data_IF_224175669957
#
_entry.id   IF_224175669957
#
_cell.length_a   1.000
_cell.length_b   1.000
_cell.length_c   1.000
_cell.angle_alpha   90.00
_cell.angle_beta   90.00
_cell.angle_gamma   90.00
#
_symmetry.space_group_name_H-M   'P 1'
#
loop_
_entity.id
_entity.type
_entity.pdbx_description
1 polymer ?
#
# COMPACT_ATOMS: atom_id res chain seq x y z
N UNK A 1 30.93 -34.34 15.73
CA UNK A 1 30.81 -32.71 16.29
C UNK A 1 29.58 -32.62 16.56
N UNK A 2 29.32 -33.13 18.17
CA UNK A 2 27.76 -32.61 17.89
C UNK A 2 27.53 -30.98 17.54
N UNK A 3 26.05 -31.23 17.14
CA UNK A 3 25.29 -30.39 16.56
C UNK A 3 24.79 -28.71 17.93
N UNK A 4 26.16 -28.64 18.26
CA UNK A 4 25.61 -27.29 19.47
C UNK A 4 25.11 -26.08 19.30
N UNK A 5 25.07 -25.50 18.08
CA UNK A 5 24.63 -24.51 17.27
C UNK A 5 22.90 -24.55 17.19
N UNK A 6 22.14 -25.56 17.89
CA UNK A 6 20.75 -25.52 17.63
C UNK A 6 19.95 -24.81 19.09
N UNK A 7 19.87 -23.39 19.16
CA UNK A 7 19.06 -23.05 20.09
C UNK A 7 17.34 -23.44 20.31
N UNK A 8 17.17 -24.68 20.18
CA UNK A 8 15.75 -24.80 20.67
C UNK A 8 14.77 -24.20 21.40
N UNK A 9 14.02 -23.62 20.90
CA UNK A 9 12.80 -22.69 21.51
C UNK A 9 11.25 -23.70 22.17
N UNK A 10 11.57 -23.15 23.07
CA UNK A 10 10.39 -24.38 23.96
C UNK A 10 9.10 -23.37 23.33
N UNK A 11 8.23 -24.17 23.00
CA UNK A 11 6.73 -23.60 22.14
C UNK A 11 5.49 -23.80 23.51
N UNK A 12 4.91 -23.07 24.00
CA UNK A 12 3.63 -23.23 24.78
C UNK A 12 2.45 -23.12 23.65
N UNK A 13 1.07 -23.93 23.39
CA UNK A 13 -0.05 -23.02 23.17
C UNK A 13 -0.39 -22.43 23.90
N UNK A 14 -1.19 -21.17 23.09
CA UNK A 14 -2.09 -19.99 24.12
C UNK A 14 -3.36 -20.83 24.69
N UNK A 15 -4.13 -21.30 25.67
CA UNK A 15 -5.20 -22.06 25.71
C UNK A 15 -6.19 -21.54 25.94
N UNK A 16 -6.49 -19.85 25.33
CA UNK A 16 -7.73 -19.46 24.80
C UNK A 16 -7.34 -18.86 23.31
N UNK A 17 -6.35 -18.82 22.71
CA UNK A 17 -6.73 -18.43 21.40
C UNK A 17 -5.54 -19.39 20.38
N UNK A 18 -6.90 -19.78 19.35
CA UNK A 18 -6.15 -20.95 18.40
C UNK A 18 -4.74 -20.26 17.64
N UNK A 19 -4.17 -20.66 17.16
CA UNK A 19 -2.70 -20.67 16.34
C UNK A 19 -1.67 -19.13 16.88
N UNK A 20 -2.20 -19.11 18.16
CA UNK A 20 -1.54 -18.59 19.03
C UNK A 20 -0.12 -19.06 19.87
N UNK A 21 1.09 -19.11 20.06
CA UNK A 21 2.11 -19.82 20.34
C UNK A 21 3.05 -19.06 20.97
N UNK A 22 3.66 -18.87 22.39
CA UNK A 22 4.26 -18.33 23.48
C UNK A 22 6.06 -19.60 22.71
N UNK A 23 6.65 -18.82 22.67
CA UNK A 23 8.17 -18.95 22.97
C UNK A 23 8.61 -18.39 23.70
N UNK A 24 9.22 -19.34 24.20
CA UNK A 24 10.37 -19.37 25.75
C UNK A 24 11.52 -19.89 25.30
N UNK A 25 12.89 -19.79 26.16
CA UNK A 25 14.25 -20.17 25.31
C UNK A 25 14.77 -19.31 24.22
N UNK A 26 14.42 -17.81 23.83
CA UNK A 26 15.33 -17.22 23.02
C UNK A 26 16.91 -17.07 23.84
N UNK A 27 17.55 -16.79 22.73
CA UNK A 27 19.17 -16.23 23.13
C UNK A 27 18.82 -15.11 23.00
N UNK A 28 18.94 -14.18 24.29
CA UNK A 28 19.11 -12.94 23.86
C UNK A 28 20.14 -12.17 23.98
N UNK A 29 20.78 -11.39 23.55
CA UNK A 29 22.31 -10.89 22.72
C UNK A 29 21.73 -9.17 22.59
N UNK A 30 22.99 -8.35 23.36
CA UNK A 30 22.52 -6.79 23.02
C UNK A 30 23.01 -6.88 21.63
N UNK A 31 22.69 -5.31 21.21
CA UNK A 31 22.46 -5.06 19.53
C UNK A 31 24.22 -4.27 19.94
N UNK A 32 24.84 -4.80 19.22
CA UNK A 32 26.07 -4.55 18.99
C UNK A 32 26.10 -3.37 17.42
N UNK A 33 26.40 -2.37 17.29
CA UNK A 33 26.39 -1.87 16.19
C UNK A 33 27.53 -2.43 15.46
N UNK A 34 27.64 -3.05 14.83
CA UNK A 34 28.65 -3.79 13.78
C UNK A 34 29.04 -2.57 13.01
N UNK A 35 30.80 -3.05 13.30
CA UNK A 35 31.26 -2.56 11.78
C UNK A 35 31.18 -2.96 10.61
N UNK A 36 30.86 -2.55 9.81
CA UNK A 36 30.52 -2.95 8.20
C UNK A 36 32.10 -4.34 8.21
N UNK A 37 31.79 -5.22 8.75
CA UNK A 37 33.02 -6.91 7.68
C UNK A 37 32.85 -6.33 6.40
N UNK A 38 33.99 -6.32 5.66
CA UNK A 38 33.64 -6.45 4.02
C UNK A 38 33.37 -7.90 3.87
N UNK A 39 32.34 -7.68 2.93
CA UNK A 39 31.35 -9.13 2.17
C UNK A 39 32.59 -10.71 2.16
N UNK A 40 33.90 -10.16 1.87
CA UNK A 40 34.93 -11.07 1.89
C UNK A 40 35.37 -12.50 2.75
N UNK A 41 35.22 -11.50 3.81
CA UNK A 41 35.37 -12.25 5.28
C UNK A 41 33.69 -13.00 5.70
N UNK A 42 32.78 -13.19 5.10
CA UNK A 42 31.62 -13.90 5.31
C UNK A 42 31.79 -15.33 5.29
N UNK A 43 32.28 -16.28 6.08
CA UNK A 43 32.57 -17.35 6.01
C UNK A 43 30.95 -18.27 5.85
N UNK A 44 30.24 -18.33 5.08
CA UNK A 44 29.13 -19.14 4.83
C UNK A 44 29.26 -20.65 5.54
N UNK A 45 29.39 -21.04 6.98
CA UNK A 45 28.91 -22.15 6.64
C UNK A 45 28.30 -23.19 6.41
N UNK A 46 28.86 -23.94 5.33
CA UNK A 46 28.34 -25.14 4.65
C UNK A 46 27.15 -26.09 5.60
N UNK A 47 26.30 -25.62 6.70
CA UNK A 47 25.12 -26.51 6.94
C UNK A 47 24.39 -26.77 6.19
N UNK A 48 24.42 -28.06 5.29
CA UNK A 48 23.25 -28.53 4.68
C UNK A 48 21.86 -28.17 5.25
N UNK A 49 21.05 -27.07 4.51
CA UNK A 49 20.13 -26.58 5.00
C UNK A 49 19.18 -27.54 5.02
N UNK A 50 18.99 -28.21 6.31
CA UNK A 50 17.75 -28.42 6.94
C UNK A 50 16.69 -26.67 7.22
N UNK A 51 15.55 -27.10 6.60
CA UNK A 51 14.20 -26.20 6.65
C UNK A 51 14.63 -25.21 8.09
N UNK A 52 15.06 -24.61 8.35
CA UNK A 52 15.04 -24.34 10.17
C UNK A 52 14.47 -22.44 9.87
N UNK A 53 13.52 -22.77 10.24
CA UNK A 53 13.30 -21.03 10.55
C UNK A 53 13.02 -20.72 12.10
N UNK A 54 13.66 -19.28 11.35
CA UNK A 54 14.50 -18.20 12.85
C UNK A 54 13.50 -17.59 12.90
N UNK A 55 13.24 -17.21 14.73
CA UNK A 55 12.13 -16.62 15.51
C UNK A 55 13.17 -15.44 16.01
N UNK A 56 13.23 -14.20 15.35
CA UNK A 56 13.58 -13.02 16.19
C UNK A 56 12.67 -11.73 16.76
N UNK A 57 13.18 -11.08 17.93
CA UNK A 57 12.59 -9.97 18.18
C UNK A 57 13.95 -8.71 18.57
N UNK A 58 13.56 -7.59 18.32
CA UNK A 58 14.50 -6.87 18.52
C UNK A 58 13.52 -5.57 19.43
N UNK A 59 14.05 -5.39 20.83
CA UNK A 59 13.49 -4.34 21.42
C UNK A 59 14.31 -3.48 22.23
N UNK A 60 13.85 -2.37 22.62
CA UNK A 60 15.25 -1.21 23.35
C UNK A 60 14.15 -0.20 24.09
N UNK A 61 15.47 -0.01 24.74
CA UNK A 61 15.02 0.99 25.50
C UNK A 61 15.64 2.39 26.10
N UNK A 62 15.34 3.12 26.48
CA UNK A 62 15.88 4.32 26.61
C UNK A 62 16.46 4.51 27.94
N UNK A 63 17.64 4.96 28.26
CA UNK A 63 18.14 5.16 29.67
C UNK A 63 17.94 6.65 29.53
N UNK A 64 17.50 7.14 31.30
CA UNK A 64 17.78 8.69 31.84
C UNK A 64 18.66 9.35 31.36
N UNK A 65 20.22 8.81 30.61
CA UNK A 65 20.92 9.41 29.90
C UNK A 65 20.89 9.32 28.25
N UNK A 66 19.34 9.24 27.90
CA UNK A 66 19.26 9.16 26.63
C UNK A 66 19.67 7.90 25.94
N UNK A 67 20.85 7.12 26.64
CA UNK A 67 21.40 6.05 25.99
C UNK A 67 20.30 4.89 25.44
N UNK A 68 20.41 4.39 23.90
CA UNK A 68 19.31 3.37 23.59
C UNK A 68 19.89 2.10 24.07
N UNK A 69 19.69 1.43 25.33
CA UNK A 69 20.19 -0.12 24.90
C UNK A 69 19.39 -0.90 23.69
N UNK A 70 19.89 -1.92 22.88
CA UNK A 70 18.83 -2.60 22.64
C UNK A 70 18.83 -3.76 22.03
N UNK A 71 18.46 -5.00 22.76
CA UNK A 71 18.96 -6.39 22.92
C UNK A 71 18.10 -7.57 21.78
N UNK A 72 17.98 -8.33 21.35
CA UNK A 72 17.59 -9.26 20.21
C UNK A 72 17.75 -10.62 20.81
N UNK A 73 16.41 -11.04 20.72
CA UNK A 73 15.64 -12.51 21.31
C UNK A 73 15.95 -13.03 19.62
N UNK A 74 17.02 -14.28 20.02
CA UNK A 74 16.85 -15.51 18.74
C UNK A 74 16.23 -16.66 18.94
N UNK A 75 15.60 -17.45 18.25
CA UNK A 75 15.17 -18.88 18.52
C UNK A 75 14.95 -19.28 16.93
N UNK A 76 15.31 -21.03 16.87
CA UNK A 76 15.35 -22.36 15.95
C UNK A 76 13.77 -23.14 16.14
N UNK A 77 13.37 -22.68 15.14
CA UNK A 77 12.10 -23.91 14.76
C UNK A 77 12.46 -24.66 14.08
N UNK A 78 12.36 -26.14 14.09
CA UNK A 78 12.16 -27.06 13.32
C UNK A 78 11.52 -27.30 12.25
N UNK A 79 10.27 -27.19 12.79
CA UNK A 79 8.99 -27.21 11.86
C UNK A 79 8.45 -26.07 12.17
N UNK A 80 8.25 -24.82 11.18
CA UNK A 80 7.74 -24.01 11.78
C UNK A 80 5.71 -24.13 11.24
N UNK A 81 5.27 -24.54 11.98
CA UNK A 81 3.39 -24.48 11.52
C UNK A 81 2.68 -23.00 11.69
N UNK A 82 2.14 -22.75 10.92
CA UNK A 82 1.39 -21.68 10.27
C UNK A 82 0.95 -20.72 11.52
N UNK A 83 1.71 -20.72 12.85
CA UNK A 83 0.96 -19.82 14.13
C UNK A 83 1.70 -18.82 14.25
N UNK A 84 0.87 -17.69 15.07
CA UNK A 84 1.48 -16.60 15.67
C UNK A 84 2.40 -16.37 16.29
N UNK A 85 3.54 -16.11 16.71
CA UNK A 85 4.47 -16.69 17.57
C UNK A 85 4.96 -15.63 18.80
N UNK A 86 4.67 -15.51 19.82
CA UNK A 86 5.27 -14.45 21.04
C UNK A 86 5.86 -14.78 21.30
N UNK A 87 6.79 -13.61 22.16
CA UNK A 87 8.21 -14.43 23.60
C UNK A 87 7.35 -14.32 24.68
N UNK A 88 7.62 -15.11 25.65
CA UNK A 88 7.02 -15.39 26.68
C UNK A 88 7.90 -14.52 27.33
N UNK A 89 9.49 -13.92 27.57
CA UNK A 89 10.04 -13.18 28.25
C UNK A 89 10.07 -11.83 27.78
N UNK A 90 9.53 -11.53 27.05
CA UNK A 90 8.41 -9.46 26.66
C UNK A 90 7.30 -9.57 27.75
N UNK A 91 6.41 -10.90 27.11
CA UNK A 91 4.86 -10.62 28.40
C UNK A 91 5.83 -10.22 29.88
N UNK A 92 6.44 -11.10 30.32
CA UNK A 92 6.99 -11.17 31.72
C UNK A 92 7.60 -9.69 31.50
N UNK A 93 8.20 -9.12 31.29
CA UNK A 93 9.12 -8.29 31.41
C UNK A 93 7.78 -6.78 30.97
N UNK A 94 6.61 -6.77 30.30
CA UNK A 94 5.56 -6.55 30.65
C UNK A 94 4.92 -5.46 31.84
N UNK A 95 5.02 -6.03 32.59
CA UNK A 95 4.96 -5.55 34.32
C UNK A 95 6.49 -5.78 35.14
N UNK A 96 6.86 -6.47 34.93
CA UNK A 96 8.29 -6.72 35.75
C UNK A 96 9.37 -5.90 35.13
N UNK A 97 10.04 -4.78 35.80
CA UNK A 97 11.07 -3.97 35.56
C UNK A 97 12.23 -4.61 35.94
N UNK A 98 12.49 -5.00 37.24
CA UNK A 98 13.72 -5.44 37.71
C UNK A 98 13.36 -6.47 38.44
N UNK A 99 13.67 -7.65 37.98
CA UNK A 99 12.59 -8.84 38.79
C UNK A 99 12.97 -10.03 38.13
N UNK A 100 12.46 -11.32 38.78
CA UNK A 100 12.69 -12.66 37.89
C UNK A 100 11.45 -13.31 38.76
N UNK A 101 11.16 -14.87 38.03
CA UNK A 101 10.05 -15.10 38.20
C UNK A 101 10.81 -16.69 37.75
N UNK A 102 10.48 -17.98 38.77
CA UNK A 102 10.45 -18.97 37.92
C UNK A 102 8.92 -19.67 37.77
N UNK A 103 8.39 -20.32 36.92
CA UNK A 103 7.30 -20.60 36.05
C UNK A 103 7.52 -22.59 35.54
N UNK A 104 6.12 -22.81 36.21
CA UNK A 104 5.76 -24.51 35.43
C UNK A 104 5.03 -24.53 34.18
N UNK A 105 5.73 -25.11 33.10
CA UNK A 105 5.16 -25.13 32.30
C UNK A 105 4.70 -26.83 31.45
N UNK A 106 5.39 -27.81 32.48
CA UNK A 106 5.09 -29.17 32.67
C UNK A 106 5.49 -29.40 34.23
N UNK A 107 5.15 -30.78 34.11
CA UNK A 107 5.43 -31.21 35.57
C UNK A 107 6.58 -31.69 36.40
N UNK A 108 7.33 -31.80 35.40
CA UNK A 108 9.23 -31.46 35.66
C UNK A 108 9.99 -30.28 35.34
N UNK A 109 9.31 -29.42 34.59
CA UNK A 109 9.99 -28.34 34.12
C UNK A 109 9.68 -27.06 34.22
N UNK A 110 10.24 -26.30 34.12
CA UNK A 110 10.30 -24.88 34.76
C UNK A 110 11.00 -23.83 34.14
N UNK A 111 10.46 -23.05 33.86
CA UNK A 111 10.94 -21.91 33.01
C UNK A 111 11.64 -20.74 33.85
N UNK A 112 12.62 -20.11 33.89
CA UNK A 112 13.64 -19.30 34.18
C UNK A 112 13.32 -17.48 33.54
N UNK A 113 12.48 -16.94 34.45
CA UNK A 113 12.68 -15.16 33.19
C UNK A 113 13.08 -14.31 34.12
N UNK A 114 13.95 -13.54 34.01
CA UNK A 114 14.37 -12.35 34.63
C UNK A 114 14.20 -10.79 33.74
N UNK A 115 14.07 -9.60 34.66
CA UNK A 115 13.80 -8.26 33.60
C UNK A 115 14.62 -7.49 34.08
N UNK A 116 15.52 -7.07 33.39
CA UNK A 116 16.74 -5.72 33.64
C UNK A 116 16.10 -4.62 33.15
N UNK A 117 15.86 -3.34 34.06
CA UNK A 117 15.07 -2.60 33.18
C UNK A 117 14.09 -2.40 32.27
N UNK A 118 13.10 -3.68 32.69
CA UNK A 118 12.18 -3.46 31.70
C UNK A 118 12.61 -4.35 30.08
N UNK A 119 13.71 -5.12 30.29
CA UNK A 119 14.21 -5.89 29.40
C UNK A 119 14.41 -7.51 29.52
N UNK A 120 14.37 -8.49 29.12
CA UNK A 120 14.79 -9.69 29.37
C UNK A 120 16.50 -9.97 29.59
N UNK A 121 16.70 -10.73 30.88
CA UNK A 121 18.08 -10.67 30.85
C UNK A 121 18.89 -11.45 30.36
N UNK A 122 20.20 -11.01 29.35
CA UNK A 122 20.85 -12.44 28.95
C UNK A 122 20.62 -13.58 28.80
N UNK A 123 21.22 -13.93 30.10
CA UNK A 123 21.28 -15.22 30.56
C UNK A 123 20.02 -15.48 31.36
N UNK A 124 18.52 -15.09 31.43
CA UNK A 124 17.73 -15.53 31.86
C UNK A 124 16.53 -15.99 30.58
N UNK A 125 15.10 -16.78 30.32
CA UNK A 125 14.54 -16.93 29.50
C UNK A 125 15.08 -18.42 28.94
N UNK A 126 15.07 -19.52 30.08
CA UNK A 126 15.46 -20.68 29.47
C UNK A 126 14.66 -21.48 30.61
N UNK A 127 14.68 -23.21 30.30
CA UNK A 127 14.32 -24.14 30.84
C UNK A 127 15.20 -25.01 31.51
N UNK A 128 14.74 -26.06 32.50
CA UNK A 128 15.33 -26.81 33.04
C UNK A 128 14.44 -27.85 34.50
N UNK A 129 14.78 -28.37 35.06
CA UNK A 129 14.39 -29.10 36.33
C UNK A 129 14.93 -28.46 37.24
N UNK A 130 14.16 -28.69 38.94
CA UNK A 130 14.59 -27.86 39.90
C UNK A 130 15.92 -27.35 39.93
N UNK A 131 16.65 -28.44 39.93
CA UNK A 131 18.75 -27.56 40.06
C UNK A 131 18.65 -27.68 39.38
N UNK A 132 18.30 -27.25 37.86
CA UNK A 132 19.21 -27.02 36.95
C UNK A 132 18.55 -25.17 37.05
N UNK A 133 17.57 -24.84 37.25
CA UNK A 133 16.90 -23.92 37.61
C UNK A 133 17.46 -22.81 38.87
N UNK A 134 17.13 -23.65 39.63
CA UNK A 134 17.97 -23.29 41.07
C UNK A 134 19.69 -22.28 40.51
N UNK A 135 20.41 -22.90 40.16
CA UNK A 135 21.69 -22.58 39.56
C UNK A 135 21.76 -21.41 38.34
N UNK A 136 20.57 -21.48 37.37
CA UNK A 136 20.70 -20.18 36.97
C UNK A 136 20.14 -19.06 37.75
N UNK A 137 19.17 -19.38 38.65
CA UNK A 137 19.00 -18.19 39.48
C UNK A 137 19.94 -17.55 40.07
N UNK A 138 20.85 -18.58 40.69
CA UNK A 138 21.76 -18.37 41.44
C UNK A 138 22.63 -17.51 40.68
N UNK A 139 23.39 -18.16 39.56
CA UNK A 139 23.86 -17.04 38.64
C UNK A 139 23.66 -16.05 38.00
N UNK A 140 22.12 -15.38 37.81
CA UNK A 140 21.63 -14.40 38.01
C UNK A 140 21.82 -13.51 38.96
N UNK A 141 21.82 -13.73 39.95
CA UNK A 141 21.89 -13.15 40.95
C UNK A 141 22.97 -12.26 41.54
N UNK A 142 24.35 -13.31 41.51
CA UNK A 142 25.39 -13.76 41.34
C UNK A 142 25.95 -12.24 40.40
N UNK A 143 25.89 -12.35 39.28
CA UNK A 143 26.19 -11.50 38.31
C UNK A 143 25.68 -10.26 37.94
N UNK A 144 24.92 -10.10 38.57
CA UNK A 144 24.17 -9.10 38.15
C UNK A 144 23.87 -7.98 39.93
N UNK A 145 24.40 -6.75 39.67
CA UNK A 145 24.02 -6.23 41.03
C UNK A 145 22.37 -5.74 41.29
N UNK A 146 22.51 -5.71 42.91
CA UNK A 146 21.25 -5.61 43.24
C UNK A 146 20.27 -4.00 43.15
N UNK A 147 19.44 -3.79 42.62
CA UNK A 147 18.47 -3.04 42.20
C UNK A 147 18.55 -2.11 43.61
N UNK A 148 18.27 -0.88 43.93
CA UNK A 148 17.80 -0.02 45.28
C UNK A 148 16.50 -0.65 45.70
N UNK A 149 15.75 -1.28 44.87
CA UNK A 149 14.12 -1.38 45.16
C UNK A 149 14.58 -2.64 45.39
N UNK A 150 15.55 -3.76 45.26
CA UNK A 150 15.48 -5.06 45.73
C UNK A 150 14.84 -5.71 44.50
N UNK A 151 15.66 -6.82 44.23
CA UNK A 151 14.66 -7.38 43.31
C UNK A 151 13.17 -8.18 43.51
N UNK A 152 12.09 -7.46 42.40
CA UNK A 152 11.12 -8.45 42.27
C UNK A 152 10.75 -9.83 41.92
N UNK A 153 10.66 -10.56 42.69
CA UNK A 153 10.36 -12.11 42.99
C UNK A 153 8.93 -12.18 43.07
N UNK A 154 8.18 -12.42 41.73
CA UNK A 154 7.30 -12.43 40.92
C UNK A 154 6.32 -13.97 41.21
N UNK A 155 7.22 -15.06 41.19
CA UNK A 155 7.10 -16.19 41.08
C UNK A 155 8.38 -16.50 41.81
N UNK A 156 8.50 -17.63 42.93
CA UNK A 156 9.69 -18.27 43.77
C UNK A 156 9.88 -19.71 43.24
N UNK A 157 11.49 -19.70 43.52
CA UNK A 157 11.11 -20.94 43.51
C UNK A 157 10.64 -22.33 43.91
N UNK A 158 10.54 -21.88 45.02
CA UNK A 158 9.88 -22.83 46.41
C UNK A 158 8.71 -23.07 45.67
N UNK A 159 7.86 -22.40 45.59
CA UNK A 159 6.13 -22.28 45.10
C UNK A 159 6.21 -21.84 43.58
N UNK A 160 6.84 -22.79 42.30
CA UNK A 160 6.81 -21.92 41.18
C UNK A 160 5.17 -22.01 40.58
N UNK A 161 4.64 -20.41 40.32
CA UNK A 161 2.86 -20.40 39.56
C UNK A 161 3.20 -21.10 38.34
N UNK A 162 1.88 -21.18 37.98
CA UNK A 162 2.11 -21.78 36.38
C UNK A 162 2.46 -20.94 35.41
N UNK A 163 2.90 -20.87 34.39
CA UNK A 163 3.36 -19.83 33.26
C UNK A 163 1.95 -19.44 32.71
N UNK A 164 0.96 -19.55 32.42
CA UNK A 164 -0.33 -18.94 32.25
C UNK A 164 -0.29 -17.68 32.90
N UNK A 165 -0.37 -17.41 34.07
CA UNK A 165 -0.39 -16.75 34.50
C UNK A 165 0.09 -15.00 34.18
N UNK A 166 1.22 -15.55 33.30
CA UNK A 166 2.03 -14.38 32.79
C UNK A 166 1.12 -13.79 31.58
N UNK A 167 0.38 -14.25 30.64
CA UNK A 167 -0.61 -14.18 29.90
C UNK A 167 -1.69 -13.83 30.18
N UNK A 168 -2.42 -13.96 31.26
CA UNK A 168 -3.60 -13.51 31.48
C UNK A 168 -3.86 -11.64 31.99
N UNK A 169 -2.32 -11.63 32.11
CA UNK A 169 -1.98 -10.08 32.53
C UNK A 169 -2.13 -9.09 31.58
N UNK A 170 -1.89 -9.84 30.06
CA UNK A 170 -1.14 -8.63 29.31
C UNK A 170 -2.62 -7.43 28.30
N UNK A 171 -2.53 -6.42 27.98
CA UNK A 171 -2.79 -5.37 27.01
C UNK A 171 -2.94 -5.64 25.62
N UNK A 172 -3.54 -5.54 25.23
CA UNK A 172 -3.24 -5.54 23.19
C UNK A 172 -1.83 -4.52 22.96
N UNK A 173 -1.66 -3.63 23.76
CA UNK A 173 -0.11 -3.11 23.33
C UNK A 173 0.93 -4.01 23.88
N UNK A 174 0.94 -4.80 25.02
CA UNK A 174 1.81 -5.99 25.29
C UNK A 174 2.09 -6.95 24.50
N UNK A 175 0.87 -7.30 23.85
CA UNK A 175 0.74 -8.45 22.88
C UNK A 175 1.55 -8.11 21.51
N UNK A 176 0.96 -6.92 21.26
CA UNK A 176 2.14 -6.49 20.39
C UNK A 176 3.42 -6.32 19.99
N UNK A 177 4.10 -6.68 20.97
CA UNK A 177 5.59 -5.82 21.65
C UNK A 177 5.73 -7.46 22.03
N UNK A 178 5.11 -8.33 21.76
CA UNK A 178 5.24 -9.46 22.55
C UNK A 178 5.96 -10.20 21.00
N UNK A 179 5.33 -9.97 19.72
CA UNK A 179 4.93 -10.87 18.26
C UNK A 179 6.42 -10.89 17.92
N UNK A 180 6.86 -11.96 17.64
CA UNK A 180 7.93 -12.85 17.20
C UNK A 180 8.00 -12.59 15.37
N UNK A 181 9.04 -12.17 14.88
CA UNK A 181 8.99 -12.20 13.41
C UNK A 181 9.54 -13.55 13.32
N UNK A 182 9.01 -14.39 12.12
CA UNK A 182 9.13 -15.62 11.33
C UNK A 182 10.60 -14.96 9.83
N UNK A 183 11.44 -15.19 10.28
CA UNK A 183 12.27 -15.20 9.04
C UNK A 183 12.93 -16.59 8.90
N UNK A 184 11.81 -17.01 7.35
CA UNK A 184 12.57 -17.61 6.16
C UNK A 184 13.80 -17.29 5.99
N UNK A 185 14.72 -17.68 5.38
CA UNK A 185 15.83 -17.89 5.06
C UNK A 185 15.73 -17.23 3.74
N UNK A 186 14.96 -17.42 2.95
CA UNK A 186 14.65 -17.58 1.74
C UNK A 186 14.25 -16.01 1.02
N UNK A 187 14.87 -14.75 1.43
CA UNK A 187 14.61 -13.65 1.26
C UNK A 187 14.93 -13.22 -0.28
N UNK A 188 15.69 -14.10 -0.60
CA UNK A 188 16.43 -13.90 -1.68
C UNK A 188 16.38 -14.25 -3.01
N UNK A 189 15.48 -15.17 -3.29
CA UNK A 189 15.09 -16.19 -4.43
C UNK A 189 14.52 -15.61 -5.38
N UNK A 190 13.62 -14.33 -4.74
CA UNK A 190 12.17 -13.67 -5.51
C UNK A 190 12.91 -12.61 -6.35
N UNK A 191 13.83 -11.87 -5.49
CA UNK A 191 14.87 -10.66 -6.90
C UNK A 191 15.73 -11.30 -7.45
N UNK A 192 16.34 -12.61 -7.31
CA UNK A 192 17.26 -13.29 -8.10
C UNK A 192 16.65 -13.51 -9.31
N UNK A 193 15.23 -14.24 -9.04
CA UNK A 193 14.51 -14.65 -10.04
C UNK A 193 14.22 -13.33 -11.01
N UNK A 194 13.54 -12.82 -10.55
CA UNK A 194 13.43 -11.20 -11.26
C UNK A 194 14.74 -10.92 -11.92
N UNK A 195 15.40 -10.60 -11.39
CA UNK A 195 16.67 -10.33 -12.39
C UNK A 195 17.04 -11.77 -13.21
N UNK A 196 17.05 -12.67 -13.07
CA UNK A 196 17.11 -13.73 -13.76
C UNK A 196 16.15 -13.48 -15.16
N UNK A 197 15.33 -13.00 -14.66
CA UNK A 197 13.81 -13.09 -16.02
C UNK A 197 14.21 -11.60 -16.62
N UNK A 198 14.73 -10.82 -16.01
CA UNK A 198 14.75 -9.47 -17.03
C UNK A 198 16.23 -9.17 -17.70
N UNK A 199 17.23 -9.99 -17.60
CA UNK A 199 18.56 -10.34 -18.08
C UNK A 199 18.20 -11.12 -19.41
N UNK A 200 17.33 -12.54 -18.99
CA UNK A 200 16.71 -13.07 -20.30
C UNK A 200 15.77 -12.06 -21.23
N UNK A 201 14.98 -11.45 -20.70
CA UNK A 201 14.24 -10.69 -21.38
C UNK A 201 15.37 -9.35 -22.78
N UNK A 202 16.47 -8.82 -21.63
CA UNK A 202 17.08 -8.51 -22.60
C UNK A 202 18.26 -8.95 -23.40
N UNK A 203 18.28 -9.92 -23.04
CA UNK A 203 19.55 -10.83 -24.21
C UNK A 203 18.18 -10.84 -25.46
N UNK A 204 17.26 -11.51 -25.22
CA UNK A 204 16.17 -12.05 -26.32
C UNK A 204 16.00 -10.60 -27.13
N UNK A 205 15.54 -9.46 -26.44
CA UNK A 205 15.59 -8.06 -27.19
C UNK A 205 16.75 -7.71 -27.91
N UNK A 206 18.07 -7.61 -27.35
CA UNK A 206 18.73 -7.00 -28.03
C UNK A 206 19.09 -8.29 -29.56
N UNK A 207 19.28 -9.46 -29.25
CA UNK A 207 19.37 -10.62 -30.58
C UNK A 207 18.27 -10.38 -31.45
N UNK A 208 17.38 -9.79 -31.25
CA UNK A 208 16.08 -9.61 -31.89
C UNK A 208 15.92 -8.39 -32.52
N UNK A 209 17.13 -7.21 -32.54
CA UNK A 209 17.14 -6.27 -33.11
C UNK A 209 17.23 -6.64 -34.65
N UNK A 210 16.59 -6.17 -35.14
CA UNK A 210 16.91 -6.36 -36.67
C UNK A 210 18.26 -5.56 -37.27
N UNK A 211 19.10 -5.93 -38.07
CA UNK A 211 20.37 -4.86 -38.26
C UNK A 211 19.82 -3.71 -38.57
N UNK A 212 20.65 -2.40 -38.25
CA UNK A 212 20.24 -1.07 -38.54
C UNK A 212 20.40 -1.42 -39.97
N UNK A 213 19.12 -0.14 -40.45
CA UNK A 213 18.68 0.02 -41.63
C UNK A 213 20.48 0.86 -42.06
N UNK A 214 21.05 1.02 -43.40
CA UNK A 214 21.95 1.65 -43.80
C UNK A 214 21.95 3.42 -43.00
N UNK A 215 22.82 3.74 -42.44
CA UNK A 215 22.71 5.14 -42.01
C UNK A 215 22.27 5.63 -43.81
N UNK A 216 21.17 6.78 -43.31
CA UNK A 216 20.91 7.39 -44.53
C UNK A 216 21.25 8.90 -45.02
N UNK A 217 21.23 8.85 -45.47
CA UNK A 217 22.56 10.50 -46.56
C UNK A 217 21.93 11.55 -45.74
N UNK A 218 23.12 12.28 -45.41
CA UNK A 218 22.70 13.54 -44.30
C UNK A 218 21.43 14.17 -45.25
N UNK A 219 21.40 13.85 -46.72
CA UNK A 219 20.64 14.79 -47.66
C UNK A 219 19.07 13.97 -47.12
N UNK A 220 18.96 12.79 -47.49
CA UNK A 220 17.77 12.00 -46.60
C UNK A 220 17.25 12.66 -45.55
N UNK A 221 17.81 12.70 -44.27
CA UNK A 221 17.55 13.07 -43.26
C UNK A 221 17.29 14.50 -43.23
N UNK A 222 18.01 15.48 -43.94
CA UNK A 222 17.21 16.99 -44.00
C UNK A 222 16.34 16.98 -44.93
N UNK A 223 15.46 16.20 -45.85
CA UNK A 223 14.94 15.81 -46.53
C UNK A 223 13.68 15.60 -45.93
N UNK A 224 13.36 14.54 -44.58
CA UNK A 224 12.39 13.99 -43.88
C UNK A 224 11.91 14.82 -42.63
N UNK A 225 13.26 15.94 -42.26
CA UNK A 225 13.12 16.72 -41.28
C UNK A 225 12.31 18.25 -42.10
N UNK A 226 12.69 18.68 -43.33
CA UNK A 226 11.34 19.48 -44.09
C UNK A 226 9.92 19.02 -44.27
N UNK A 227 9.69 17.96 -44.64
CA UNK A 227 8.23 17.11 -44.26
C UNK A 227 7.79 17.38 -43.21
N UNK A 228 8.51 17.17 -42.06
CA UNK A 228 7.91 16.68 -40.84
C UNK A 228 7.64 18.45 -40.45
N UNK A 229 8.25 19.55 -40.99
CA UNK A 229 7.88 21.01 -40.10
C UNK A 229 6.62 21.31 -41.64
N UNK A 230 6.20 20.91 -42.54
CA UNK A 230 5.48 21.32 -43.28
C UNK A 230 4.30 21.56 -42.41
N UNK A 231 3.26 22.78 -42.21
CA UNK A 231 2.28 23.05 -41.79
C UNK A 231 1.50 22.74 -42.75
N UNK A 232 0.19 22.15 -41.75
CA UNK A 232 -1.18 21.86 -42.60
C UNK A 232 -1.82 22.52 -43.21
N UNK A 233 -2.20 22.59 -44.56
CA UNK A 233 -3.11 23.68 -45.42
C UNK A 233 -4.23 23.90 -44.26
N UNK A 234 -4.60 25.13 -43.89
CA UNK A 234 -5.69 25.74 -43.61
C UNK A 234 -7.00 25.00 -44.20
N UNK A 235 -8.06 24.42 -43.07
CA UNK A 235 -9.13 23.91 -43.61
C UNK A 235 -9.87 25.23 -44.04
N UNK A 236 -10.85 24.20 -45.03
CA UNK A 236 -11.83 24.53 -45.89
C UNK A 236 -12.57 25.37 -45.18
N UNK A 237 -13.21 26.97 -45.39
CA UNK A 237 -14.23 27.71 -44.72
C UNK A 237 -15.56 26.83 -45.07
N UNK A 238 -16.14 26.28 -43.99
CA UNK A 238 -17.87 26.14 -43.88
C UNK A 238 -18.45 27.40 -43.93
N UNK A 239 -19.32 27.39 -44.93
CA UNK A 239 -20.37 28.84 -45.00
C UNK A 239 -20.69 28.51 -43.57
N UNK A 240 -20.71 29.51 -42.53
CA UNK A 240 -21.86 30.29 -41.28
C UNK A 240 -23.04 29.77 -41.93
N UNK A 241 -24.02 29.25 -41.03
CA UNK A 241 -25.34 29.03 -41.11
C UNK A 241 -26.07 30.43 -41.53
N UNK A 242 -25.70 31.69 -41.08
CA UNK A 242 -26.40 32.79 -41.09
C UNK A 242 -25.61 33.46 -42.45
N UNK A 243 -25.04 32.92 -43.86
CA UNK A 243 -24.81 33.48 -44.55
C UNK A 243 -25.51 33.64 -45.50
N UNK A 244 -26.10 33.06 -45.42
CA UNK A 244 -28.18 32.88 -46.30
C UNK A 244 -29.22 33.78 -45.82
N UNK A 245 -29.07 34.33 -44.97
CA UNK A 245 -29.72 35.31 -43.92
C UNK A 245 -29.86 36.48 -44.64
N UNK A 246 -31.05 37.55 -45.02
CA UNK A 246 -30.90 37.95 -45.91
C UNK A 246 -30.37 39.74 -44.29
N UNK A 247 -29.84 40.64 -44.70
CA UNK A 247 -29.55 41.42 -44.14
C UNK A 247 -31.01 42.58 -43.94
N UNK A 248 -31.47 42.34 -42.44
CA UNK A 248 -32.64 43.03 -41.83
C UNK A 248 -33.27 43.75 -42.55
N UNK A 249 -32.34 44.98 -43.32
CA UNK A 249 -32.65 46.28 -44.02
C UNK A 249 -33.20 46.21 -44.58
N UNK A 250 -32.33 45.08 -45.92
CA UNK A 250 -33.23 44.80 -47.01
C UNK A 250 -34.03 43.87 -47.25
N UNK A 251 -34.45 43.26 -45.99
CA UNK A 251 -35.29 42.24 -46.01
C UNK A 251 -36.66 43.41 -45.72
N UNK A 252 -36.29 44.18 -44.80
CA UNK A 252 -37.64 44.96 -44.25
C UNK A 252 -37.93 46.08 -45.50
N UNK A 253 -37.45 46.78 -46.10
CA UNK A 253 -36.87 47.85 -47.30
C UNK A 253 -38.00 46.53 -48.89
N UNK A 254 -37.86 45.01 -49.03
CA UNK A 254 -38.29 44.52 -49.74
C UNK A 254 -40.24 43.99 -49.72
N UNK A 255 -40.11 43.97 -48.28
CA UNK A 255 -41.31 44.28 -47.49
C UNK A 255 -42.23 45.27 -47.68
N UNK A 256 -41.58 46.63 -47.37
CA UNK A 256 -42.02 47.88 -47.61
C UNK A 256 -42.55 48.22 -49.02
N UNK A 257 -42.08 47.81 -49.97
CA UNK A 257 -42.05 47.84 -51.04
C UNK A 257 -43.01 47.10 -51.84
N UNK A 258 -43.52 45.70 -51.51
CA UNK A 258 -44.20 44.12 -52.01
C UNK A 258 -45.60 45.21 -51.48
N UNK A 259 -45.80 45.89 -50.01
CA UNK A 259 -46.93 46.15 -49.25
C UNK A 259 -47.40 48.14 -49.92
N UNK A 260 -46.45 48.57 -50.73
CA UNK A 260 -47.03 49.69 -51.24
C UNK A 260 -47.69 49.41 -52.35
N UNK A 261 -48.18 48.82 -53.28
CA UNK A 261 -48.84 48.20 -54.80
C UNK A 261 -50.30 47.55 -53.89
N UNK A 262 -49.88 46.88 -52.69
CA UNK A 262 -51.10 46.06 -51.82
C UNK A 262 -52.33 46.55 -52.19
N UNK A 263 -53.58 46.45 -52.92
CA UNK A 263 -54.73 46.89 -52.52
C UNK A 263 -55.48 47.50 -50.84
N UNK A 264 -55.68 47.94 -50.91
CA UNK A 264 -56.53 47.83 -49.46
C UNK A 264 -57.99 47.31 -49.48
N UNK A 265 -58.65 47.45 -50.15
CA UNK A 265 -60.12 46.76 -50.76
C UNK A 265 -59.56 46.04 -51.80
N UNK A 266 -60.77 44.86 -52.20
CA UNK A 266 -60.95 43.94 -53.07
C UNK A 266 -62.49 44.02 -53.18
N UNK A 267 -63.28 44.66 -54.18
CA UNK A 267 -64.47 44.13 -54.32
C UNK A 267 -65.45 43.72 -53.20
N UNK A 268 -65.46 44.19 -52.54
CA UNK A 268 -66.10 43.90 -50.98
C UNK A 268 -65.30 43.41 -50.20
N UNK A 269 -63.79 43.05 -50.12
CA UNK A 269 -63.18 42.69 -49.29
C UNK A 269 -62.14 43.57 -48.70
N UNK A 270 -61.93 43.63 -47.43
CA UNK A 270 -61.10 44.59 -46.30
C UNK A 270 -59.55 43.94 -46.20
N UNK A 271 -58.44 44.96 -46.52
CA UNK A 271 -56.86 44.07 -46.35
C UNK A 271 -57.70 44.45 -44.19
N UNK A 272 -57.05 43.12 -43.60
CA UNK A 272 -57.02 42.94 -42.38
C UNK A 272 -55.33 43.26 -41.70
N UNK A 273 -54.44 42.27 -42.59
CA UNK A 273 -53.36 42.72 -42.50
C UNK A 273 -52.30 41.44 -43.48
N UNK A 274 -50.84 41.05 -43.00
CA UNK A 274 -50.21 40.36 -43.76
C UNK A 274 -49.15 39.56 -43.41
N UNK A 275 -48.48 38.60 -43.33
CA UNK A 275 -47.02 38.02 -43.33
C UNK A 275 -46.26 38.35 -44.05
N UNK A 276 -44.76 38.72 -44.07
CA UNK A 276 -43.69 38.69 -44.92
C UNK A 276 -42.68 37.94 -44.24
N UNK A 277 -42.23 36.71 -45.24
CA UNK A 277 -41.15 36.05 -44.69
C UNK A 277 -39.93 36.09 -46.09
N UNK A 278 -38.87 35.49 -45.89
CA UNK A 278 -37.91 36.16 -47.16
C UNK A 278 -38.44 35.15 -48.22
N UNK A 279 -39.15 33.97 -47.99
CA UNK A 279 -40.09 32.93 -48.87
C UNK A 279 -40.90 33.86 -49.68
N UNK A 280 -41.89 34.43 -48.79
CA UNK A 280 -43.26 34.77 -49.24
C UNK A 280 -43.73 35.99 -48.30
N UNK A 281 -44.86 36.66 -49.37
CA UNK A 281 -45.13 37.71 -48.97
C UNK A 281 -47.11 37.73 -49.03
N UNK A 282 -47.97 37.47 -47.98
CA UNK A 282 -49.24 36.96 -48.01
C UNK A 282 -49.91 37.87 -47.22
N UNK A 283 -51.21 38.50 -47.72
CA UNK A 283 -52.15 39.12 -47.68
C UNK A 283 -53.78 38.60 -46.93
N UNK A 284 -54.05 39.27 -46.00
CA UNK A 284 -55.25 38.84 -45.41
C UNK A 284 -56.46 39.89 -45.54
N UNK A 285 -57.36 39.44 -46.52
CA UNK A 285 -58.60 40.04 -46.18
C UNK A 285 -59.78 39.40 -45.83
N UNK A 286 -60.21 40.19 -45.33
CA UNK A 286 -62.09 39.74 -44.99
C UNK A 286 -63.21 40.56 -45.11
N UNK A 287 -63.92 39.59 -45.64
CA UNK A 287 -64.95 39.47 -46.39
C UNK A 287 -65.62 40.50 -45.65
N UNK A 288 -66.64 42.28 -46.29
CA UNK A 288 -67.33 42.67 -46.03
C UNK A 288 -68.87 42.54 -46.71
N UNK A 289 -70.18 43.14 -45.86
CA UNK A 289 -71.42 42.56 -46.36
C UNK A 289 -71.54 42.92 -47.85
N UNK A 290 -71.67 42.37 -48.92
CA UNK A 290 -71.88 42.56 -50.33
C UNK A 290 -70.90 42.11 -51.19
N UNK A 291 -69.38 41.37 -50.44
CA UNK A 291 -68.56 41.07 -51.06
C UNK A 291 -68.85 39.55 -51.92
N UNK A 292 -68.53 39.76 -53.06
CA UNK A 292 -68.24 37.76 -53.38
C UNK A 292 -66.93 37.20 -53.69
N UNK A 293 -66.86 35.82 -53.85
CA UNK A 293 -65.64 35.25 -53.65
C UNK A 293 -64.87 35.73 -55.13
N UNK A 294 -66.14 35.44 -56.30
CA UNK A 294 -65.85 35.32 -57.89
C UNK A 294 -65.20 36.47 -57.82
N UNK A 295 -65.30 38.02 -56.98
CA UNK A 295 -65.19 39.63 -56.91
C UNK A 295 -63.07 38.83 -56.68
N UNK A 296 -63.57 38.68 -55.63
CA UNK A 296 -61.99 38.62 -55.00
C UNK A 296 -61.12 37.83 -55.94
N UNK A 297 -61.28 36.97 -56.25
CA UNK A 297 -60.31 36.09 -57.23
C UNK A 297 -59.86 36.90 -58.80
N UNK A 298 -61.03 37.46 -58.47
CA UNK A 298 -61.06 38.16 -60.27
C UNK A 298 -59.54 39.51 -59.60
N UNK A 299 -59.66 40.17 -58.46
CA UNK A 299 -58.73 41.24 -58.62
C UNK A 299 -57.83 41.18 -57.84
N UNK A 300 -57.52 39.75 -57.41
CA UNK A 300 -56.14 39.37 -56.92
C UNK A 300 -55.49 38.86 -57.51
N UNK A 301 -55.86 38.89 -58.69
CA UNK A 301 -54.66 38.65 -59.96
C UNK A 301 -54.17 39.93 -60.68
N UNK A 302 -54.52 40.90 -60.56
CA UNK A 302 -54.19 42.19 -61.16
C UNK A 302 -53.09 42.58 -60.36
#
# INVERSE_FOLDING_TARGET
MADEDINPVVLLADPKVNHRVWAACLKWSPVVKKQRVPSHQKHKPHVKSRRLTSLKVTVGSRSSRGKISRITGTGILARPERNHYFSLALAFCSWVRNGYGVFRYSDKELLFLASINGQPAVMADLSGNDADVAQKVSLFLTMNEEPPEKWQVVSPLEHPDNWESIITRLSSADLRRCKLTVGNRSKFTLPAVLFLVAASAGTVFWMTQPEPDVVPTPEEIAARARLQFKKPDPPPELPHPWASQPVISDFLKACADLRKPSPVALEGWKLTGGTCTPETFTLIYERQPGGTIEGFLARSKE
#
